data_IF_862616992857
#
_entry.id   IF_862616992857
#
_cell.length_a   1.000
_cell.length_b   1.000
_cell.length_c   1.000
_cell.angle_alpha   90.00
_cell.angle_beta   90.00
_cell.angle_gamma   90.00
#
_symmetry.space_group_name_H-M   'P 1'
#
loop_
_entity.id
_entity.type
_entity.pdbx_description
1 polymer ?
#
# COMPACT_ATOMS: atom_id res chain seq x y z
N UNK A 1 -14.67 -0.74 -23.42
CA UNK A 1 -13.68 -1.22 -22.56
C UNK A 1 -13.60 -0.84 -21.63
N UNK A 2 -13.06 -2.35 -20.25
CA UNK A 2 -13.17 -2.46 -19.00
C UNK A 2 -11.57 -1.37 -18.32
N UNK A 3 -11.93 -0.23 -17.67
CA UNK A 3 -10.60 0.66 -16.76
C UNK A 3 -10.55 0.13 -15.68
N UNK A 4 -9.52 0.04 -14.94
CA UNK A 4 -9.04 -0.21 -13.86
C UNK A 4 -8.86 0.77 -13.03
N UNK A 5 -8.76 0.36 -11.83
CA UNK A 5 -8.79 1.78 -10.94
C UNK A 5 -7.81 2.63 -10.92
N UNK A 6 -6.44 2.50 -11.82
CA UNK A 6 -5.51 3.48 -11.91
C UNK A 6 -6.00 4.07 -13.06
N UNK A 7 -6.34 3.70 -13.99
CA UNK A 7 -7.05 4.68 -15.12
C UNK A 7 -8.05 5.87 -14.77
N UNK A 8 -8.44 5.14 -13.65
CA UNK A 8 -9.84 6.33 -13.09
C UNK A 8 -9.03 7.48 -12.60
N UNK A 9 -8.24 7.16 -11.74
CA UNK A 9 -7.26 7.66 -11.10
C UNK A 9 -6.64 8.73 -11.61
N UNK A 10 -5.76 8.29 -13.10
CA UNK A 10 -5.26 9.28 -13.27
C UNK A 10 -6.22 10.23 -14.62
N UNK A 11 -7.68 9.74 -14.75
CA UNK A 11 -8.48 10.75 -15.14
C UNK A 11 -8.75 12.26 -14.31
N UNK A 12 -9.21 11.37 -13.18
CA UNK A 12 -9.44 12.30 -12.07
C UNK A 12 -8.15 13.40 -11.19
N UNK A 13 -6.90 12.66 -11.58
CA UNK A 13 -6.13 13.14 -10.95
C UNK A 13 -5.50 14.40 -11.76
N UNK A 14 -5.74 13.91 -12.92
CA UNK A 14 -5.79 15.31 -14.42
C UNK A 14 -6.54 16.56 -14.38
N UNK A 15 -8.02 16.22 -13.53
CA UNK A 15 -8.91 17.05 -13.74
C UNK A 15 -9.14 17.88 -12.25
N UNK A 16 -8.66 17.03 -11.36
CA UNK A 16 -8.66 17.25 -10.05
C UNK A 16 -8.03 17.17 -9.10
N UNK A 17 -6.59 17.48 -10.06
CA UNK A 17 -5.20 16.90 -8.61
C UNK A 17 -5.14 17.88 -7.47
N UNK A 18 -5.77 19.39 -7.41
CA UNK A 18 -5.45 19.94 -5.89
C UNK A 18 -6.83 19.55 -4.98
N UNK A 19 -7.35 18.76 -5.24
CA UNK A 19 -8.87 18.20 -4.56
C UNK A 19 -8.44 17.18 -3.51
N UNK A 20 -9.22 16.85 -2.05
CA UNK A 20 -9.14 15.97 -1.40
C UNK A 20 -9.31 14.98 -2.16
N UNK A 21 -8.47 13.92 -2.11
CA UNK A 21 -8.53 12.44 -2.26
C UNK A 21 -9.32 11.51 -1.02
N UNK A 22 -8.89 11.77 -0.31
CA UNK A 22 -8.91 10.96 1.17
C UNK A 22 -8.52 11.99 2.38
N UNK A 23 -9.72 11.48 3.27
CA UNK A 23 -9.40 11.97 4.77
C UNK A 23 -9.73 11.06 5.97
N UNK A 24 -8.53 11.71 6.79
CA UNK A 24 -8.52 10.70 8.26
C UNK A 24 -8.66 11.41 9.02
N UNK A 25 -8.23 10.77 10.46
CA UNK A 25 -8.29 11.41 11.92
C UNK A 25 -6.91 12.24 11.76
N UNK A 26 -5.81 11.50 10.88
CA UNK A 26 -4.50 12.50 11.25
C UNK A 26 -4.26 13.55 10.05
N UNK A 27 -4.92 14.07 8.86
CA UNK A 27 -5.20 14.81 7.72
C UNK A 27 -5.95 14.13 6.56
N UNK A 28 -5.74 15.29 5.74
CA UNK A 28 -5.89 15.03 4.24
C UNK A 28 -5.13 14.89 3.43
N UNK A 29 -5.14 14.28 1.92
CA UNK A 29 -4.42 13.96 1.04
C UNK A 29 -5.33 14.47 -0.62
N UNK A 30 -4.49 15.53 -1.24
CA UNK A 30 -5.00 15.88 -2.61
C UNK A 30 -4.69 14.22 -3.60
N UNK A 31 -5.37 14.26 -4.54
CA UNK A 31 -5.19 13.32 -5.79
C UNK A 31 -3.99 13.69 -6.59
N UNK A 32 -3.67 14.63 -6.59
CA UNK A 32 -1.56 14.86 -6.80
C UNK A 32 -1.04 14.48 -6.22
N UNK A 33 -0.94 14.32 -4.92
CA UNK A 33 -0.21 14.00 -4.04
C UNK A 33 -0.79 12.16 -3.72
N UNK A 34 -2.14 11.66 -3.80
CA UNK A 34 -1.70 10.49 -3.84
C UNK A 34 -0.97 10.12 -4.96
N UNK A 35 -1.49 10.19 -6.00
CA UNK A 35 -0.75 9.54 -7.17
C UNK A 35 0.48 9.56 -6.64
N UNK A 36 1.58 10.70 -6.69
CA UNK A 36 2.41 11.14 -5.97
C UNK A 36 3.27 9.82 -5.56
N UNK A 37 2.21 9.23 -4.10
CA UNK A 37 2.98 8.75 -3.17
C UNK A 37 2.87 7.28 -4.12
N UNK A 38 1.78 6.84 -4.58
CA UNK A 38 1.48 5.60 -5.16
C UNK A 38 2.50 5.24 -6.60
N UNK A 39 3.21 6.09 -7.25
CA UNK A 39 4.24 6.22 -7.83
C UNK A 39 5.40 5.58 -7.51
N UNK A 40 5.46 6.19 -6.40
CA UNK A 40 6.71 5.72 -5.48
C UNK A 40 6.65 4.14 -5.16
N UNK A 41 5.57 4.13 -4.61
CA UNK A 41 5.39 2.30 -4.23
C UNK A 41 5.78 1.41 -5.62
N UNK A 42 5.26 1.85 -6.73
CA UNK A 42 5.13 1.34 -7.85
C UNK A 42 6.59 1.27 -7.97
N UNK A 43 7.10 1.98 -7.98
CA UNK A 43 8.67 2.68 -8.46
C UNK A 43 9.55 1.45 -7.54
N UNK A 44 9.07 1.54 -6.22
CA UNK A 44 9.83 0.49 -4.88
C UNK A 44 9.59 -0.94 -5.23
N UNK A 45 8.45 -1.58 -5.94
CA UNK A 45 8.33 -2.69 -6.13
C UNK A 45 9.06 -3.14 -8.26
N UNK A 46 9.45 -1.57 -8.60
CA UNK A 46 9.90 -2.75 -10.10
C UNK A 46 11.65 -2.64 -9.41
N UNK A 47 12.00 -1.91 -8.49
CA UNK A 47 13.34 -2.18 -8.38
C UNK A 47 13.84 -3.25 -7.13
N UNK A 48 12.65 -3.77 -6.66
CA UNK A 48 12.81 -5.40 -5.82
C UNK A 48 12.22 -6.88 -7.19
N UNK A 49 12.01 -6.26 -8.24
CA UNK A 49 11.67 -7.03 -9.03
C UNK A 49 10.29 -7.65 -8.71
N UNK A 50 9.32 -7.16 -7.64
CA UNK A 50 7.97 -7.54 -8.04
C UNK A 50 6.95 -7.56 -8.07
N UNK A 51 6.62 -8.33 -9.08
CA UNK A 51 5.40 -8.20 -9.84
C UNK A 51 4.61 -9.54 -10.24
N UNK A 52 3.70 -9.16 -10.08
CA UNK A 52 2.04 -10.66 -9.95
C UNK A 52 2.17 -11.39 -8.49
N UNK A 53 2.75 -10.28 -7.98
CA UNK A 53 2.85 -11.37 -6.77
C UNK A 53 2.05 -10.44 -5.35
N UNK A 54 1.19 -10.95 -4.13
CA UNK A 54 0.98 -10.79 -3.25
C UNK A 54 1.44 -9.73 -2.47
N UNK A 55 1.24 -8.67 -2.40
CA UNK A 55 1.80 -6.97 -1.37
C UNK A 55 0.51 -7.13 -0.54
N UNK A 56 0.85 -7.27 0.86
CA UNK A 56 0.56 -7.37 1.84
C UNK A 56 0.59 -5.83 2.27
N UNK A 57 -0.72 -5.20 2.90
CA UNK A 57 -0.42 -4.08 3.47
C UNK A 57 -1.10 -4.19 5.26
N UNK A 58 -0.13 -3.64 5.93
CA UNK A 58 -0.47 -3.88 7.25
C UNK A 58 -0.56 -2.12 8.08
N UNK A 59 -1.75 -1.80 7.89
CA UNK A 59 -1.75 -0.25 8.39
C UNK A 59 -3.25 -0.41 8.80
N UNK A 60 -3.08 0.67 9.66
CA UNK A 60 -4.94 1.22 10.46
C UNK A 60 -5.44 1.78 9.00
N UNK A 61 -6.94 1.85 8.99
CA UNK A 61 -7.62 2.30 8.19
C UNK A 61 -7.15 3.73 8.09
N UNK A 62 -6.87 4.34 6.91
CA UNK A 62 -5.97 5.57 6.74
C UNK A 62 -5.44 6.22 5.40
N UNK A 63 -5.46 6.98 4.94
CA UNK A 63 -5.12 7.85 3.29
C UNK A 63 -3.82 6.98 3.30
N UNK A 64 -2.60 6.46 3.80
CA UNK A 64 -1.52 5.70 3.52
C UNK A 64 -2.31 4.29 3.14
N UNK A 65 -3.56 3.86 3.69
CA UNK A 65 -3.72 2.47 3.18
C UNK A 65 -4.54 2.66 2.07
N UNK A 66 -5.05 3.64 1.26
CA UNK A 66 -5.91 3.51 0.04
C UNK A 66 -4.58 3.70 -1.19
N UNK A 67 -3.91 4.84 -0.58
CA UNK A 67 -2.32 5.29 -1.20
C UNK A 67 -1.59 4.09 -1.78
N UNK A 68 -1.23 3.07 -0.89
CA UNK A 68 -1.16 1.53 -0.58
C UNK A 68 -1.92 0.88 -1.63
N UNK A 69 -2.97 0.31 -1.81
CA UNK A 69 -3.53 0.08 -2.64
C UNK A 69 -3.92 0.67 -3.75
N UNK A 70 -3.71 1.92 -4.12
CA UNK A 70 -3.43 2.21 -5.20
C UNK A 70 -1.81 2.11 -5.83
N UNK A 71 -0.77 1.95 -4.94
CA UNK A 71 0.78 2.13 -5.38
C UNK A 71 0.05 0.28 -5.79
N UNK A 72 -0.21 -0.37 -5.11
CA UNK A 72 0.20 -1.69 -5.59
C UNK A 72 -1.13 -2.68 -6.80
N UNK A 73 -1.88 -1.32 -6.85
CA UNK A 73 -2.77 -1.25 -8.91
C UNK A 73 -1.76 -0.90 -9.70
N UNK A 74 -0.79 -0.05 -9.37
CA UNK A 74 0.05 0.85 -10.46
C UNK A 74 1.04 -0.07 -10.71
N UNK A 75 1.87 -0.57 -9.98
CA UNK A 75 2.87 -1.66 -10.01
C UNK A 75 2.42 -3.04 -10.48
N UNK A 76 1.24 -3.54 -10.89
CA UNK A 76 0.75 -4.84 -11.69
C UNK A 76 0.81 -6.19 -10.32
N UNK A 77 0.86 -6.06 -9.15
CA UNK A 77 0.90 -7.11 -7.87
C UNK A 77 -0.77 -6.47 -7.53
N UNK A 78 -1.02 -7.93 -6.56
CA UNK A 78 -2.06 -8.02 -6.07
C UNK A 78 -2.30 -7.40 -4.54
N UNK A 79 -3.54 -6.53 -4.40
CA UNK A 79 -3.46 -5.97 -2.71
C UNK A 79 -4.26 -7.09 -1.95
N UNK A 80 -3.17 -6.81 -0.35
CA UNK A 80 -4.28 -7.92 0.53
C UNK A 80 -4.07 -6.75 2.15
N UNK A 81 -5.05 -6.45 1.91
CA UNK A 81 -4.92 -5.75 3.35
C UNK A 81 -4.96 -6.56 4.42
N UNK A 82 -4.19 -6.36 5.81
CA UNK A 82 -4.08 -7.31 7.16
C UNK A 82 -4.81 -6.27 8.11
N UNK A 83 -5.56 -6.40 8.61
CA UNK A 83 -6.37 -5.99 10.12
C UNK A 83 -4.92 -6.33 11.28
N UNK A 84 -4.53 -4.70 11.33
CA UNK A 84 -4.01 -4.94 12.46
C UNK A 84 -3.97 -5.03 14.33
N UNK A 85 -5.49 -5.15 13.82
CA UNK A 85 -6.67 -5.78 15.32
C UNK A 85 -6.31 -7.27 15.25
N UNK A 86 -6.41 -7.93 14.20
CA UNK A 86 -5.90 -9.39 13.99
C UNK A 86 -4.69 -9.77 15.37
N UNK A 87 -5.52 -10.96 15.48
CA UNK A 87 -4.09 -11.63 16.24
C UNK A 87 -2.93 -12.22 15.80
N UNK A 88 -1.84 -11.92 16.26
CA UNK A 88 -0.47 -11.82 15.46
C UNK A 88 -0.36 -13.89 15.05
N UNK A 89 -0.97 -14.79 15.68
CA UNK A 89 -1.26 -15.67 15.28
C UNK A 89 -1.81 -16.02 13.61
N UNK A 90 -2.46 -15.58 13.36
CA UNK A 90 -3.36 -15.43 12.32
C UNK A 90 -2.58 -14.71 11.50
N UNK A 91 -2.52 -13.62 11.36
CA UNK A 91 -1.49 -12.83 10.58
C UNK A 91 -0.17 -13.51 10.28
N UNK A 92 0.32 -14.30 10.90
CA UNK A 92 1.45 -15.08 10.49
C UNK A 92 0.95 -16.34 9.86
N UNK A 93 -0.28 -16.84 10.22
CA UNK A 93 -0.80 -17.85 9.13
C UNK A 93 -1.14 -17.41 7.84
N UNK A 94 -1.76 -16.56 7.29
CA UNK A 94 -1.93 -15.70 6.49
C UNK A 94 -0.67 -15.64 5.34
N UNK A 95 0.00 -14.46 6.07
CA UNK A 95 1.57 -14.73 5.69
C UNK A 95 2.17 -15.65 4.99
N UNK A 96 2.12 -16.67 5.84
CA UNK A 96 2.82 -18.10 5.40
C UNK A 96 2.26 -18.82 4.00
N UNK A 97 0.64 -18.32 4.35
CA UNK A 97 -0.16 -19.20 2.88
C UNK A 97 0.28 -18.21 1.70
N UNK A 98 0.33 -16.78 1.27
CA UNK A 98 0.11 -15.88 0.77
C UNK A 98 1.78 -15.86 0.14
N UNK A 99 3.03 -15.98 0.97
CA UNK A 99 4.04 -16.02 1.02
C UNK A 99 4.35 -14.15 -0.13
N UNK A 100 4.29 -13.05 0.67
CA UNK A 100 3.86 -12.24 -0.23
C UNK A 100 5.30 -11.82 -0.54
N UNK A 101 5.27 -10.77 -1.12
CA UNK A 101 6.64 -10.63 -2.24
C UNK A 101 7.19 -8.94 -1.66
N UNK A 102 6.07 -8.18 -0.88
CA UNK A 102 6.41 -7.08 -0.35
C UNK A 102 5.29 -7.14 0.91
N UNK A 103 5.79 -6.12 2.01
CA UNK A 103 4.49 -6.03 3.36
C UNK A 103 4.99 -4.90 3.34
N UNK A 104 3.64 -3.67 3.07
CA UNK A 104 4.03 -2.26 3.55
C UNK A 104 3.40 -1.92 4.92
N UNK A 105 3.99 -1.54 5.97
CA UNK A 105 3.61 -1.02 7.04
C UNK A 105 4.27 0.53 6.86
N UNK A 106 3.46 1.15 8.51
CA UNK A 106 3.95 2.49 8.54
C UNK A 106 5.27 2.07 9.90
N UNK A 107 5.77 3.54 10.25
CA UNK A 107 7.41 3.21 11.14
C UNK A 107 6.96 2.62 12.22
N UNK A 108 5.62 2.99 13.13
CA UNK A 108 4.72 2.49 14.21
C UNK A 108 4.63 0.93 14.40
N UNK A 109 4.72 0.08 12.93
CA UNK A 109 4.17 -1.18 13.25
C UNK A 109 5.43 -1.92 12.64
N UNK A 110 6.53 -1.71 12.41
CA UNK A 110 7.46 -1.49 11.58
C UNK A 110 8.09 -2.90 12.16
N UNK A 111 8.27 -3.12 13.78
CA UNK A 111 9.15 -3.80 14.23
C UNK A 111 8.27 -5.18 14.78
N UNK A 112 6.56 -4.44 14.11
CA UNK A 112 6.04 -5.72 14.72
C UNK A 112 5.83 -6.37 13.50
N UNK A 113 5.79 -6.14 11.73
CA UNK A 113 6.14 -6.90 10.80
C UNK A 113 7.18 -7.73 10.85
N UNK A 114 8.38 -7.58 11.44
CA UNK A 114 9.62 -7.81 11.40
C UNK A 114 9.36 -8.83 12.24
N UNK A 115 9.01 -9.18 13.09
CA UNK A 115 8.78 -9.84 14.57
C UNK A 115 7.82 -10.85 13.73
N UNK A 116 7.30 -11.05 12.76
CA UNK A 116 6.55 -12.03 11.90
C UNK A 116 7.40 -12.90 11.37
N UNK A 117 9.01 -12.47 10.71
CA UNK A 117 9.67 -13.76 11.05
C UNK A 117 9.99 -13.88 9.55
N UNK A 118 9.21 -13.75 8.15
CA UNK A 118 9.09 -13.89 6.92
C UNK A 118 10.19 -13.07 6.16
N UNK A 119 11.04 -13.70 5.61
CA UNK A 119 12.20 -13.15 4.44
C UNK A 119 11.22 -12.68 3.35
N UNK A 120 10.32 -11.24 3.79
CA UNK A 120 9.34 -10.83 3.02
C UNK A 120 10.41 -9.15 2.75
N UNK A 121 10.75 -8.37 1.90
CA UNK A 121 10.87 -6.98 1.79
C UNK A 121 9.71 -5.93 2.67
N UNK A 122 10.22 -5.74 3.23
CA UNK A 122 9.26 -4.58 4.19
C UNK A 122 9.49 -3.24 3.51
N UNK A 123 8.32 -2.50 3.43
CA UNK A 123 8.76 -1.03 3.05
C UNK A 123 7.75 -0.23 3.88
N UNK A 124 8.09 0.80 4.78
CA UNK A 124 7.57 1.43 5.65
C UNK A 124 7.44 3.09 4.65
N UNK A 125 6.84 3.82 5.35
CA UNK A 125 6.15 4.93 4.44
C UNK A 125 6.72 5.99 5.22
N UNK A 126 7.54 6.46 4.61
CA UNK A 126 8.31 8.03 4.95
C UNK A 126 7.33 9.26 3.97
N UNK A 127 6.66 8.11 3.20
CA UNK A 127 6.51 8.95 1.95
C UNK A 127 5.13 9.83 2.38
N UNK A 128 4.79 10.51 3.25
CA UNK A 128 3.94 11.45 3.75
C UNK A 128 4.67 12.08 4.41
N UNK A 129 5.47 12.34 4.56
CA UNK A 129 6.56 13.13 5.45
C UNK A 129 6.91 14.82 4.73
#
# INVERSE_FOLDING_TARGET
MRKNVTEYLDITEGLYSEKIAVEDANGCITFGEMKRNALKIAEFCVEQNIFKQPVCVYLPKSKEMVTSFVGTNYSGNFYVPLDIKSPDTRIRNILATLNPGLIITDEEHKDQVENFGLPTVTCWMPLFA
#
